data_IF_606071021660
#
_entry.id   IF_606071021660
#
_cell.length_a   1.000
_cell.length_b   1.000
_cell.length_c   1.000
_cell.angle_alpha   90.00
_cell.angle_beta   90.00
_cell.angle_gamma   90.00
#
_symmetry.space_group_name_H-M   'P 1'
#
loop_
_entity.id
_entity.type
_entity.pdbx_description
1 polymer ?
#
# COMPACT_ATOMS: atom_id res chain seq x y z
N UNK A 1 -49.70 22.04 -12.23
CA UNK A 1 -48.44 22.84 -11.66
C UNK A 1 -47.23 22.72 -12.12
N UNK A 2 -46.37 23.85 -12.51
CA UNK A 2 -45.03 23.84 -13.04
C UNK A 2 -44.06 22.72 -11.67
N UNK A 3 -42.72 22.81 -11.87
CA UNK A 3 -41.34 22.91 -12.79
C UNK A 3 -40.59 22.46 -12.29
N UNK A 4 -39.66 22.00 -13.47
CA UNK A 4 -38.17 21.55 -13.11
C UNK A 4 -37.56 20.71 -12.14
N UNK A 5 -37.01 19.84 -12.60
CA UNK A 5 -35.45 19.90 -13.28
C UNK A 5 -34.31 20.04 -12.22
N UNK A 6 -33.05 19.07 -12.53
CA UNK A 6 -32.00 19.23 -11.97
C UNK A 6 -31.40 18.02 -11.66
N UNK A 7 -31.06 17.19 -12.65
CA UNK A 7 -30.25 16.22 -12.41
C UNK A 7 -28.90 16.79 -12.25
N UNK A 8 -28.55 16.45 -11.02
CA UNK A 8 -27.08 16.45 -10.23
C UNK A 8 -26.30 15.51 -11.30
N UNK A 9 -25.13 15.96 -12.43
CA UNK A 9 -23.67 15.63 -12.98
C UNK A 9 -22.98 15.34 -12.13
N UNK A 10 -23.02 14.21 -10.88
CA UNK A 10 -21.90 13.43 -10.31
C UNK A 10 -20.92 12.92 -11.17
N UNK A 11 -19.65 13.58 -10.99
CA UNK A 11 -18.29 13.07 -12.29
C UNK A 11 -18.33 11.34 -11.61
N UNK A 12 -18.11 10.82 -12.86
CA UNK A 12 -17.89 9.76 -13.16
C UNK A 12 -15.96 9.39 -12.33
N UNK A 13 -16.09 8.88 -11.11
CA UNK A 13 -14.60 8.56 -10.73
C UNK A 13 -13.96 7.16 -11.86
N UNK A 14 -13.63 7.18 -12.29
CA UNK A 14 -12.87 6.23 -13.15
C UNK A 14 -11.90 5.40 -12.35
N UNK A 15 -13.07 4.07 -11.48
CA UNK A 15 -12.27 3.31 -11.10
C UNK A 15 -11.21 2.53 -11.48
N UNK A 16 -9.93 2.54 -11.19
CA UNK A 16 -9.10 1.69 -10.91
C UNK A 16 -8.95 1.29 -10.77
N UNK A 17 -8.92 -0.02 -12.36
CA UNK A 17 -9.64 -1.35 -12.47
C UNK A 17 -9.26 -2.58 -11.54
N UNK A 18 -10.70 -3.18 -11.22
CA UNK A 18 -10.33 -4.29 -9.75
C UNK A 18 -9.73 -5.39 -9.70
N UNK A 19 -8.35 -4.52 -8.99
CA UNK A 19 -7.78 -5.65 -8.62
C UNK A 19 -7.54 -5.31 -7.16
N UNK A 20 -7.71 -6.07 -6.35
CA UNK A 20 -8.27 -6.44 -4.93
C UNK A 20 -6.67 -6.50 -4.10
N UNK A 21 -6.40 -4.77 -4.22
CA UNK A 21 -5.38 -4.33 -3.59
C UNK A 21 -5.49 -4.37 -2.16
N UNK A 22 -4.78 -4.77 -1.10
CA UNK A 22 -5.21 -5.01 0.44
C UNK A 22 -4.25 -3.77 0.91
N UNK A 23 -3.23 -3.23 -0.01
CA UNK A 23 -2.47 -2.15 0.44
C UNK A 23 -0.89 -2.52 0.84
N UNK A 24 -0.54 -1.37 1.68
CA UNK A 24 1.03 -1.51 1.56
C UNK A 24 1.02 -1.62 3.47
N UNK A 25 2.50 -2.50 3.54
CA UNK A 25 2.96 -2.80 4.66
C UNK A 25 4.55 -2.55 4.60
N UNK A 26 4.91 -2.36 5.71
CA UNK A 26 6.85 -2.04 6.21
C UNK A 26 6.81 -3.32 7.00
N UNK A 27 8.05 -3.91 7.00
CA UNK A 27 8.80 -5.10 8.65
C UNK A 27 9.44 -3.95 9.32
N UNK A 28 8.91 -4.23 10.31
CA UNK A 28 9.96 -3.33 11.84
C UNK A 28 11.27 -4.34 11.73
N UNK A 29 12.41 -3.72 11.40
CA UNK A 29 13.52 -4.10 11.37
C UNK A 29 14.14 -4.92 12.92
N UNK A 30 13.53 -4.36 13.84
CA UNK A 30 13.81 -4.62 15.43
C UNK A 30 12.99 -5.80 16.02
N UNK A 31 11.39 -5.94 15.37
CA UNK A 31 10.77 -6.62 15.91
C UNK A 31 9.95 -7.67 14.82
N UNK A 32 10.25 -7.62 13.16
CA UNK A 32 9.60 -8.25 12.36
C UNK A 32 8.56 -8.18 12.22
N UNK A 33 7.76 -7.50 12.97
CA UNK A 33 6.20 -7.57 12.94
C UNK A 33 5.97 -6.04 11.51
N UNK A 34 4.75 -6.67 10.69
CA UNK A 34 4.38 -6.18 9.67
C UNK A 34 2.97 -4.84 10.22
N UNK A 35 3.60 -3.78 9.90
CA UNK A 35 2.85 -2.79 10.08
C UNK A 35 1.99 -1.89 8.62
N UNK A 36 0.84 -1.61 9.02
CA UNK A 36 0.43 -1.15 7.39
C UNK A 36 0.53 -0.21 6.93
N UNK A 37 1.30 0.61 5.82
CA UNK A 37 1.36 1.89 5.43
C UNK A 37 0.22 2.23 5.43
N UNK A 38 -0.27 3.71 5.63
CA UNK A 38 -2.08 4.47 5.02
C UNK A 38 -1.71 4.59 3.27
N UNK A 39 -0.82 5.28 3.01
CA UNK A 39 -0.51 5.79 1.82
C UNK A 39 0.02 5.74 0.52
N UNK A 40 0.51 5.32 -0.42
CA UNK A 40 1.13 4.87 -1.18
C UNK A 40 2.75 6.02 -1.41
N UNK A 41 2.68 7.03 -1.11
CA UNK A 41 3.56 8.07 -1.30
C UNK A 41 4.47 7.97 0.50
N UNK A 42 3.89 7.94 1.51
CA UNK A 42 4.37 7.18 2.69
C UNK A 42 5.55 5.99 2.51
N UNK A 43 4.58 5.02 1.29
CA UNK A 43 5.17 3.44 1.57
C UNK A 43 6.73 3.69 0.49
N UNK A 44 6.38 5.11 -0.89
CA UNK A 44 7.49 4.83 -1.49
C UNK A 44 8.85 5.70 -0.81
N UNK A 45 8.47 6.51 -0.08
CA UNK A 45 9.58 7.29 1.22
C UNK A 45 10.17 6.33 2.01
N UNK A 46 9.67 5.43 2.40
CA UNK A 46 10.52 4.65 3.50
C UNK A 46 11.36 3.61 2.69
N UNK A 47 10.41 2.74 1.29
CA UNK A 47 11.48 1.71 0.43
C UNK A 47 12.41 2.56 0.03
N UNK A 48 12.60 4.03 -0.56
CA UNK A 48 13.85 4.83 -0.86
C UNK A 48 14.96 4.52 -0.45
N UNK A 49 15.25 4.32 0.82
CA UNK A 49 16.08 4.43 1.60
C UNK A 49 16.29 2.87 2.76
N UNK A 50 15.26 2.03 2.75
CA UNK A 50 15.24 1.16 3.58
C UNK A 50 16.26 -0.19 4.36
N UNK A 51 17.54 0.18 3.26
CA UNK A 51 18.21 -0.90 3.58
C UNK A 51 19.39 0.64 3.99
N UNK A 52 18.98 0.94 4.08
CA UNK A 52 20.35 2.65 4.94
C UNK A 52 19.67 2.59 6.00
N UNK A 53 18.06 2.86 6.12
CA UNK A 53 17.28 4.00 6.93
C UNK A 53 16.15 2.85 7.32
N UNK A 54 16.57 1.38 8.19
CA UNK A 54 15.62 0.91 8.42
C UNK A 54 13.95 1.72 9.01
N UNK A 55 13.00 0.46 9.16
CA UNK A 55 11.83 0.89 9.74
C UNK A 55 11.47 0.53 11.11
N UNK A 56 11.17 1.40 12.08
CA UNK A 56 11.57 0.57 13.01
C UNK A 56 9.50 1.15 13.63
N UNK A 57 8.86 0.32 14.53
CA UNK A 57 7.43 0.41 15.38
C UNK A 57 7.35 1.97 15.46
N UNK A 58 8.66 2.72 16.18
CA UNK A 58 8.08 3.93 17.34
C UNK A 58 8.19 5.36 16.14
N UNK A 59 8.73 4.90 14.78
CA UNK A 59 8.82 5.90 13.45
C UNK A 59 7.07 6.09 13.50
N UNK A 60 5.96 5.51 13.63
CA UNK A 60 4.50 5.54 13.36
C UNK A 60 3.87 5.76 14.70
N UNK A 61 3.21 6.92 15.09
CA UNK A 61 2.60 7.45 16.30
C UNK A 61 1.50 5.97 16.71
N UNK A 62 1.43 5.90 18.34
CA UNK A 62 0.93 5.06 19.13
C UNK A 62 1.30 3.89 18.79
N UNK A 63 2.39 3.44 18.42
CA UNK A 63 2.91 2.30 17.54
C UNK A 63 3.79 1.46 18.41
N UNK A 64 4.30 0.64 18.65
CA UNK A 64 5.52 -0.18 19.57
C UNK A 64 5.49 -1.48 19.21
N UNK A 65 6.76 -2.39 19.58
CA UNK A 65 6.73 -3.25 19.40
C UNK A 65 6.10 -4.22 19.87
N UNK A 66 5.23 -3.92 21.29
CA UNK A 66 4.78 -4.88 21.45
C UNK A 66 3.34 -4.96 21.20
N UNK A 67 2.88 -3.93 20.82
CA UNK A 67 1.65 -4.41 20.02
C UNK A 67 1.91 -5.03 19.18
N UNK A 68 0.52 -5.86 18.76
CA UNK A 68 0.23 -7.29 18.08
C UNK A 68 0.39 -6.99 16.33
N UNK A 69 0.72 -7.65 15.73
CA UNK A 69 1.00 -7.69 14.10
C UNK A 69 -0.04 -6.89 13.31
N UNK A 70 0.11 -5.99 12.66
CA UNK A 70 -1.32 -5.71 11.89
C UNK A 70 -2.19 -6.70 10.77
N UNK A 71 -0.90 -7.24 10.23
CA UNK A 71 -0.85 -8.18 9.22
C UNK A 71 -0.10 -9.22 9.93
N UNK A 72 -0.58 -9.68 9.20
CA UNK A 72 0.22 -11.91 9.31
C UNK A 72 0.49 -12.24 7.93
N UNK A 73 1.37 -12.45 7.59
CA UNK A 73 1.67 -13.35 6.23
C UNK A 73 0.77 -14.67 6.11
N UNK A 74 1.21 -15.58 7.22
CA UNK A 74 0.54 -16.39 7.13
C UNK A 74 -1.14 -16.65 7.48
N UNK A 75 -1.97 -15.46 7.46
CA UNK A 75 -3.18 -15.50 7.88
C UNK A 75 -4.06 -16.22 6.19
N UNK A 76 -3.83 -17.69 5.71
CA UNK A 76 -3.66 -17.48 4.23
C UNK A 76 -5.36 -17.57 4.04
N UNK A 77 -6.33 -17.55 5.21
CA UNK A 77 -8.06 -17.83 5.01
C UNK A 77 -8.64 -16.80 3.76
N UNK A 78 -7.94 -15.51 3.88
CA UNK A 78 -8.29 -14.97 3.12
C UNK A 78 -8.04 -14.63 1.54
N UNK A 79 -7.23 -15.95 1.26
CA UNK A 79 -6.76 -15.73 -0.25
C UNK A 79 -5.85 -14.78 -0.70
N UNK A 80 -5.37 -14.22 0.41
CA UNK A 80 -4.44 -12.76 0.12
C UNK A 80 -3.18 -13.19 0.12
N UNK A 81 -2.64 -12.20 -1.63
CA UNK A 81 -1.23 -12.91 -2.20
C UNK A 81 -0.07 -11.58 -2.03
N UNK A 82 0.49 -12.10 -1.05
CA UNK A 82 1.66 -10.89 -1.00
C UNK A 82 2.76 -11.21 -1.92
N UNK A 83 3.25 -9.88 -2.02
CA UNK A 83 4.45 -9.48 -3.20
C UNK A 83 5.65 -8.84 -2.68
N UNK A 84 6.73 -9.54 -2.72
CA UNK A 84 7.85 -8.92 -2.13
C UNK A 84 8.17 -7.78 -2.61
N UNK A 85 8.99 -6.77 -2.03
CA UNK A 85 9.13 -5.22 -2.59
C UNK A 85 10.79 -5.75 -2.87
N UNK A 86 10.92 -4.19 -4.06
CA UNK A 86 12.57 -4.44 -4.28
C UNK A 86 12.77 -2.96 -3.61
N UNK A 87 14.24 -3.41 -2.40
CA UNK A 87 14.59 -2.67 -1.66
C UNK A 87 15.34 -1.30 -2.25
N UNK A 88 15.30 0.39 -1.80
CA UNK A 88 16.19 1.40 -2.28
C UNK A 88 15.45 1.39 -3.75
N UNK A 89 14.58 1.13 -4.07
CA UNK A 89 14.02 2.21 -5.26
C UNK A 89 13.19 3.47 -4.91
N UNK A 90 14.31 4.51 -6.01
CA UNK A 90 13.48 5.81 -5.91
C UNK A 90 12.40 6.63 -6.05
N UNK A 91 11.60 7.67 -5.66
CA UNK A 91 10.28 7.71 -5.84
C UNK A 91 10.23 8.00 -7.13
N UNK A 92 9.08 7.95 -7.72
CA UNK A 92 8.63 8.39 -8.92
C UNK A 92 8.38 9.83 -9.13
N UNK A 93 8.85 10.38 -10.10
CA UNK A 93 8.91 12.20 -10.40
C UNK A 93 8.17 12.69 -9.85
N UNK A 94 8.48 13.96 -9.56
CA UNK A 94 6.88 14.52 -9.01
C UNK A 94 5.90 14.71 -10.15
N UNK A 95 4.53 14.78 -10.00
CA UNK A 95 3.39 14.23 -10.42
C UNK A 95 3.31 13.47 -11.73
N UNK A 96 3.98 12.11 -11.11
CA UNK A 96 3.75 10.89 -11.62
C UNK A 96 3.77 9.92 -10.19
N UNK A 97 3.04 8.62 -10.66
CA UNK A 97 3.03 7.74 -9.70
C UNK A 97 3.37 6.27 -10.52
N UNK A 98 4.02 5.65 -9.60
CA UNK A 98 4.69 4.05 -9.77
C UNK A 98 3.30 3.28 -10.44
N UNK A 99 3.03 2.40 -10.80
CA UNK A 99 2.13 1.27 -11.29
C UNK A 99 2.66 0.34 -10.47
N UNK A 100 1.82 -0.65 -9.78
CA UNK A 100 2.30 -1.94 -9.57
C UNK A 100 1.09 -2.94 -10.41
N UNK A 101 1.49 -3.41 -11.03
CA UNK A 101 1.25 -4.48 -11.84
C UNK A 101 1.41 -6.16 -11.35
N UNK A 102 0.35 -6.55 -10.99
CA UNK A 102 0.18 -8.18 -10.53
C UNK A 102 -0.19 -8.86 -11.98
N UNK A 103 0.76 -10.07 -12.42
CA UNK A 103 0.88 -10.57 -13.39
C UNK A 103 -0.47 -12.20 -13.69
N UNK A 104 -0.90 -12.02 -14.46
CA UNK A 104 -2.36 -13.11 -14.81
C UNK A 104 -1.71 -14.24 -13.73
N UNK A 105 -0.63 -14.82 -13.54
CA UNK A 105 -0.20 -16.11 -13.09
C UNK A 105 0.67 -16.06 -11.62
N UNK A 106 0.08 -14.89 -11.26
CA UNK A 106 0.23 -14.23 -10.09
C UNK A 106 1.93 -15.04 -9.43
N UNK A 107 2.89 -14.87 -10.49
CA UNK A 107 4.15 -15.27 -10.57
C UNK A 107 5.14 -14.16 -10.11
N UNK A 108 4.46 -12.94 -9.95
CA UNK A 108 5.21 -11.67 -10.12
C UNK A 108 4.44 -9.90 -10.12
N UNK A 109 4.90 -9.48 -9.37
CA UNK A 109 4.65 -7.68 -9.71
C UNK A 109 5.49 -7.05 -10.14
N UNK A 110 4.99 -6.37 -11.22
CA UNK A 110 5.88 -5.79 -12.30
C UNK A 110 6.05 -4.06 -11.49
N UNK A 111 6.49 -3.71 -11.31
CA UNK A 111 6.99 -1.95 -10.59
C UNK A 111 7.55 -1.18 -11.79
#
# INVERSE_FOLDING_TARGET
MAAGGGQQAGIKQVAESDSNFAGYAVQCDNCLKWRKIPSKEEYEAIRENILDDPWYCHMKPNVSCDDPSQVEPDDDDDGTIWAADIPNLLRPPAGTQRLLKMRPDFSRVDV
#
